data_IF_383764659254
#
_entry.id   IF_383764659254
#
_cell.length_a   1.000
_cell.length_b   1.000
_cell.length_c   1.000
_cell.angle_alpha   90.00
_cell.angle_beta   90.00
_cell.angle_gamma   90.00
#
_symmetry.space_group_name_H-M   'P 1'
#
loop_
_entity.id
_entity.type
_entity.pdbx_description
1 polymer ?
#
# COMPACT_ATOMS: atom_id res chain seq x y z
N UNK A 1 -2.23 13.55 -7.73
CA UNK A 1 -2.56 12.66 -6.99
C UNK A 1 -2.73 11.30 -7.69
N UNK A 2 -2.92 10.18 -7.49
CA UNK A 2 -2.96 8.97 -8.25
C UNK A 2 -4.43 8.42 -7.58
N UNK A 3 -4.81 7.96 -8.46
CA UNK A 3 -6.38 7.36 -9.06
C UNK A 3 -6.53 5.85 -9.92
N UNK A 4 -7.82 4.91 -9.51
CA UNK A 4 -7.57 3.71 -10.26
C UNK A 4 -9.09 3.92 -10.70
N UNK A 5 -9.05 2.93 -11.88
CA UNK A 5 -10.53 3.05 -12.71
C UNK A 5 -11.31 1.83 -11.55
N UNK A 6 -12.62 1.87 -11.75
CA UNK A 6 -13.72 1.05 -11.54
C UNK A 6 -13.29 -0.56 -11.28
N UNK A 7 -12.74 -1.40 -12.54
CA UNK A 7 -11.90 -2.63 -12.68
C UNK A 7 -10.58 -2.20 -12.71
N UNK A 8 -9.81 -1.87 -12.72
CA UNK A 8 -8.46 -1.62 -12.37
C UNK A 8 -7.76 -2.80 -11.45
N UNK A 9 -7.02 -3.90 -11.69
CA UNK A 9 -6.91 -5.38 -10.75
C UNK A 9 -6.23 -5.22 -9.81
N UNK A 10 -6.15 -5.83 -8.68
CA UNK A 10 -5.39 -5.74 -6.82
C UNK A 10 -3.46 -5.66 -7.86
N UNK A 11 -3.36 -6.22 -8.93
CA UNK A 11 -1.57 -6.03 -9.41
C UNK A 11 -1.37 -5.22 -9.95
N UNK A 12 -2.32 -4.33 -10.53
CA UNK A 12 -1.99 -2.91 -10.89
C UNK A 12 -2.28 -2.09 -10.33
N UNK A 13 -3.23 -1.76 -8.74
CA UNK A 13 -3.37 -0.82 -7.63
C UNK A 13 -2.07 -1.19 -6.53
N UNK A 14 -1.68 -2.15 -6.15
CA UNK A 14 -0.87 -2.31 -5.43
C UNK A 14 0.63 -1.74 -5.40
N UNK A 15 0.92 -1.97 -6.52
CA UNK A 15 2.32 -1.32 -7.18
C UNK A 15 2.06 -0.04 -6.96
N UNK A 16 0.75 0.47 -7.74
CA UNK A 16 0.40 1.64 -8.29
C UNK A 16 0.67 2.79 -6.94
N UNK A 17 -0.20 2.12 -5.30
CA UNK A 17 -0.05 2.62 -4.24
C UNK A 17 1.28 2.80 -3.69
N UNK A 18 2.66 1.98 -4.03
CA UNK A 18 3.46 1.68 -3.47
C UNK A 18 4.78 2.93 -4.27
N UNK A 19 4.46 3.02 -5.60
CA UNK A 19 5.30 3.79 -6.32
C UNK A 19 5.01 5.25 -5.83
N UNK A 20 3.65 5.25 -5.35
CA UNK A 20 3.07 6.70 -5.16
C UNK A 20 3.37 7.26 -4.11
N UNK A 21 3.97 5.82 -2.67
CA UNK A 21 4.30 6.18 -1.30
C UNK A 21 2.59 6.65 -0.73
N UNK A 22 1.65 6.29 -1.28
CA UNK A 22 0.20 6.36 -0.96
C UNK A 22 -0.47 5.27 -0.40
N UNK A 23 -1.54 5.27 0.92
CA UNK A 23 -2.06 3.69 1.54
C UNK A 23 -3.36 3.99 0.80
N UNK A 24 -3.92 5.20 -0.19
CA UNK A 24 -5.07 5.34 -0.41
C UNK A 24 -5.33 5.66 -1.51
N UNK A 25 -5.97 5.12 -2.40
CA UNK A 25 -6.40 5.85 -3.90
C UNK A 25 -7.91 5.66 -4.10
N UNK A 26 -8.53 6.96 -4.72
CA UNK A 26 -10.07 6.82 -5.63
C UNK A 26 -10.01 6.15 -6.30
N UNK A 27 -11.40 5.34 -6.53
CA UNK A 27 -11.90 4.82 -7.34
C UNK A 27 -12.54 5.71 -8.37
N UNK A 28 -12.55 5.51 -9.57
CA UNK A 28 -12.75 6.77 -10.68
C UNK A 28 -13.25 5.78 -11.93
N UNK A 29 -14.67 6.25 -12.11
CA UNK A 29 -15.62 6.09 -13.76
C UNK A 29 -15.59 7.12 -14.61
N UNK A 30 -16.01 6.83 -16.14
CA UNK A 30 -16.55 7.74 -16.82
C UNK A 30 -15.62 8.91 -17.00
N UNK A 31 -15.90 10.48 -17.23
CA UNK A 31 -15.26 11.34 -16.93
C UNK A 31 -14.42 11.74 -15.56
N UNK A 32 -14.14 10.97 -15.07
CA UNK A 32 -13.58 11.26 -13.68
C UNK A 32 -14.30 11.39 -12.44
N UNK A 33 -15.43 10.61 -11.94
CA UNK A 33 -16.19 10.72 -11.15
C UNK A 33 -15.76 9.64 -10.36
N UNK A 34 -15.83 10.33 -9.03
CA UNK A 34 -15.06 9.22 -7.92
C UNK A 34 -16.41 8.36 -7.59
N UNK A 35 -16.28 6.88 -7.57
CA UNK A 35 -17.20 5.79 -7.24
C UNK A 35 -17.20 5.11 -5.93
N UNK A 36 -15.42 5.27 -5.34
CA UNK A 36 -15.32 4.83 -4.16
C UNK A 36 -13.83 4.94 -4.03
N UNK A 37 -13.46 4.43 -2.56
CA UNK A 37 -11.79 4.35 -2.65
C UNK A 37 -11.77 2.98 -1.95
N UNK A 38 -10.10 3.11 -2.22
CA UNK A 38 -9.53 2.00 -1.87
C UNK A 38 -8.42 1.54 -1.10
N UNK A 39 -8.45 1.21 -0.03
CA UNK A 39 -7.48 1.54 1.05
C UNK A 39 -6.10 0.30 0.98
N UNK A 40 -4.73 0.26 1.68
CA UNK A 40 -3.88 -0.58 1.15
C UNK A 40 -4.63 -1.95 2.58
N UNK A 41 -5.36 -1.86 2.90
CA UNK A 41 -6.06 -2.72 4.02
C UNK A 41 -7.02 -3.71 3.27
N UNK A 42 -7.33 -3.03 2.13
CA UNK A 42 -8.19 -4.27 1.63
C UNK A 42 -7.58 -4.91 0.29
N UNK A 43 -6.03 -4.87 0.60
CA UNK A 43 -5.17 -6.31 -0.14
C UNK A 43 -5.46 -7.77 0.07
N UNK A 44 -5.71 -8.49 -1.06
CA UNK A 44 -6.27 -9.71 -0.22
C UNK A 44 -5.33 -10.80 0.28
N UNK A 45 -4.03 -10.06 0.31
CA UNK A 45 -2.86 -11.46 1.02
C UNK A 45 -1.75 -10.20 1.37
N UNK A 46 -1.28 -10.95 2.47
CA UNK A 46 -0.35 -10.63 2.91
C UNK A 46 0.80 -9.72 2.27
N UNK A 47 0.89 -10.30 1.25
CA UNK A 47 2.46 -10.46 0.44
C UNK A 47 1.74 -9.38 -0.76
N UNK A 48 0.85 -8.87 -1.05
CA UNK A 48 0.72 -7.87 -1.86
C UNK A 48 0.88 -6.22 -1.40
N UNK A 49 1.00 -6.52 0.03
CA UNK A 49 1.06 -5.22 1.22
C UNK A 49 2.82 -5.34 1.80
N UNK A 50 2.71 -6.40 2.25
CA UNK A 50 3.98 -6.76 3.05
C UNK A 50 5.46 -6.46 2.34
N UNK A 51 6.40 -5.62 2.75
CA UNK A 51 8.08 -5.79 2.08
C UNK A 51 8.38 -7.18 2.05
N UNK A 52 9.01 -7.56 1.12
CA UNK A 52 10.11 -8.90 1.47
C UNK A 52 11.40 -9.15 0.81
N UNK A 53 12.14 -9.41 1.54
CA UNK A 53 11.70 -10.06 3.31
C UNK A 53 11.18 -9.49 4.11
N UNK A 54 10.47 -9.78 4.82
CA UNK A 54 9.64 -8.83 6.43
C UNK A 54 10.72 -8.34 6.92
N UNK A 55 11.12 -7.06 7.55
CA UNK A 55 11.76 -6.27 8.32
C UNK A 55 11.88 -7.07 10.02
N UNK A 56 12.93 -7.76 10.53
CA UNK A 56 12.94 -7.76 11.41
C UNK A 56 13.95 -7.28 12.31
N UNK A 57 13.55 -7.27 13.89
CA UNK A 57 14.32 -6.88 14.90
C UNK A 57 14.82 -7.87 16.32
N UNK A 58 15.97 -7.81 16.98
CA UNK A 58 15.80 -8.87 18.18
C UNK A 58 15.12 -8.65 19.22
N UNK A 59 14.88 -9.16 19.99
CA UNK A 59 13.79 -9.11 20.77
C UNK A 59 14.35 -8.06 22.05
N UNK A 60 16.47 -8.29 21.72
CA UNK A 60 16.67 -7.10 22.88
C UNK A 60 16.90 -6.29 22.33
N UNK A 61 16.69 -5.90 21.55
CA UNK A 61 17.01 -4.05 20.26
C UNK A 61 16.26 -3.46 21.03
N UNK A 62 16.58 -2.14 21.40
CA UNK A 62 16.00 -0.89 21.94
C UNK A 62 15.24 0.07 20.95
N UNK A 63 14.48 0.76 21.22
CA UNK A 63 13.14 1.84 20.19
C UNK A 63 14.05 2.31 18.83
N UNK A 64 15.41 2.86 19.73
CA UNK A 64 16.35 3.44 19.12
C UNK A 64 17.00 2.90 17.96
N UNK A 65 17.51 1.31 18.21
CA UNK A 65 17.77 0.54 16.90
C UNK A 65 16.68 0.05 16.25
N UNK A 66 15.82 -0.36 16.69
CA UNK A 66 14.45 -0.46 15.93
C UNK A 66 13.97 0.62 14.77
N UNK A 67 13.63 1.80 15.48
CA UNK A 67 13.67 2.83 14.39
C UNK A 67 14.44 2.76 13.75
N UNK A 68 15.84 2.60 13.69
CA UNK A 68 16.77 3.21 12.66
C UNK A 68 16.90 1.71 11.64
N UNK A 69 16.10 0.77 12.06
CA UNK A 69 15.78 -0.40 10.74
C UNK A 69 14.52 0.08 9.97
N UNK A 70 13.49 0.98 10.31
CA UNK A 70 12.54 1.52 9.53
C UNK A 70 12.39 2.71 9.06
N UNK A 71 13.28 2.88 8.77
CA UNK A 71 14.08 4.47 8.04
C UNK A 71 14.28 4.35 6.49
#
# INVERSE_FOLDING_TARGET
MAAVGRHAPVEEIMPLMRDRQVSTLPVLEGAGRVVGVVYEADAPTAENLMPSPAVTVRADATLAEAAHTMA
#
